data_IF_277124317822
#
_entry.id   IF_277124317822
#
_cell.length_a   1.000
_cell.length_b   1.000
_cell.length_c   1.000
_cell.angle_alpha   90.00
_cell.angle_beta   90.00
_cell.angle_gamma   90.00
#
_symmetry.space_group_name_H-M   'P 1'
#
loop_
_entity.id
_entity.type
_entity.pdbx_description
1 polymer ?
#
# COMPACT_ATOMS: atom_id res chain seq x y z
N UNK A 1 18.81 18.38 27.66
CA UNK A 1 18.51 16.90 27.18
C UNK A 1 17.71 16.87 26.48
N UNK A 2 18.11 16.45 25.24
CA UNK A 2 17.56 16.21 23.81
C UNK A 2 15.93 15.23 23.74
N UNK A 3 14.84 16.23 23.99
CA UNK A 3 13.63 15.28 23.39
C UNK A 3 13.96 14.64 22.05
N UNK A 4 13.94 13.61 21.76
CA UNK A 4 14.13 12.58 20.94
C UNK A 4 12.67 12.25 21.40
N UNK A 5 11.53 12.90 20.21
CA UNK A 5 10.39 12.52 20.08
C UNK A 5 10.84 10.80 19.00
N UNK A 6 10.71 10.07 19.93
CA UNK A 6 10.29 8.94 19.02
C UNK A 6 9.26 8.66 18.29
N UNK A 7 9.52 8.95 16.95
CA UNK A 7 8.64 9.07 15.97
C UNK A 7 8.13 7.26 15.73
N UNK A 8 7.33 6.36 16.98
CA UNK A 8 6.61 5.70 16.54
C UNK A 8 6.70 5.50 14.91
N UNK A 9 7.22 4.10 14.39
CA UNK A 9 7.08 3.45 12.92
C UNK A 9 5.50 3.58 12.65
N UNK A 10 5.09 4.07 12.01
CA UNK A 10 3.42 4.42 11.51
C UNK A 10 3.01 2.96 11.10
N UNK A 11 2.61 1.80 11.88
CA UNK A 11 1.50 1.01 11.53
C UNK A 11 0.55 0.84 10.67
N UNK A 12 0.12 2.05 10.48
CA UNK A 12 -1.12 1.83 9.74
C UNK A 12 -1.02 1.49 8.22
N UNK A 13 0.46 1.02 7.32
CA UNK A 13 0.75 0.81 6.49
C UNK A 13 1.08 -0.91 6.33
N UNK A 14 0.83 -1.13 7.66
CA UNK A 14 1.32 -3.09 7.95
C UNK A 14 0.25 -3.24 7.72
N UNK A 15 0.19 -4.35 6.79
CA UNK A 15 -0.86 -5.12 7.10
C UNK A 15 -1.22 -6.24 7.44
N UNK A 16 -2.50 -6.66 8.21
CA UNK A 16 -2.20 -7.30 9.35
C UNK A 16 -2.08 -8.90 8.48
N UNK A 17 -1.26 -9.73 9.48
CA UNK A 17 -1.34 -11.57 8.91
C UNK A 17 -2.64 -11.83 8.79
N UNK A 18 -3.11 -12.53 8.24
CA UNK A 18 -4.40 -13.09 8.03
C UNK A 18 -4.48 -14.85 8.63
N UNK A 19 -3.33 -15.76 8.10
CA UNK A 19 -3.25 -16.91 7.80
C UNK A 19 -1.78 -17.23 8.06
N UNK A 20 -1.29 -17.72 8.82
CA UNK A 20 -0.34 -18.09 9.50
C UNK A 20 1.19 -16.99 9.22
N UNK A 21 1.87 -16.94 8.19
CA UNK A 21 2.47 -15.74 8.03
C UNK A 21 2.19 -14.84 6.56
N UNK A 22 1.21 -15.64 6.15
CA UNK A 22 0.21 -14.51 4.28
C UNK A 22 -0.27 -13.37 5.23
N UNK A 23 -0.34 -12.08 4.19
CA UNK A 23 -1.84 -11.52 4.15
C UNK A 23 -2.48 -11.84 3.62
N UNK A 24 -3.64 -11.28 4.16
CA UNK A 24 -4.88 -11.39 2.56
C UNK A 24 -4.57 -11.06 0.96
N UNK A 25 -3.72 -10.23 0.59
CA UNK A 25 -3.65 -10.09 -0.64
C UNK A 25 -2.39 -11.16 -1.02
N UNK A 26 -1.70 -11.67 -0.36
CA UNK A 26 -1.06 -12.98 -0.53
C UNK A 26 -1.58 -14.24 -1.00
N UNK A 27 -2.59 -14.65 0.27
CA UNK A 27 -3.75 -15.59 -0.03
C UNK A 27 -4.45 -15.30 -1.61
N UNK A 28 -4.68 -14.13 -1.77
CA UNK A 28 -5.55 -13.82 -3.14
C UNK A 28 -4.26 -14.18 -4.26
N UNK A 29 -3.09 -13.73 -4.08
CA UNK A 29 -2.21 -14.32 -5.51
C UNK A 29 -1.89 -15.11 -5.18
N UNK A 30 -1.63 -16.59 -4.11
CA UNK A 30 -1.32 -17.81 -4.35
C UNK A 30 -2.56 -18.32 -5.41
N UNK A 31 -3.64 -18.17 -4.79
CA UNK A 31 -4.91 -18.25 -5.03
C UNK A 31 -4.92 -18.43 -6.90
N UNK A 32 -4.68 -16.86 -6.87
CA UNK A 32 -4.53 -16.48 -8.48
C UNK A 32 -3.59 -17.19 -9.27
N UNK A 33 -2.60 -17.42 -8.98
CA UNK A 33 -0.91 -18.09 -9.80
C UNK A 33 -1.33 -19.58 -9.49
N UNK A 34 -1.99 -20.28 -8.98
CA UNK A 34 -2.46 -21.56 -9.08
C UNK A 34 -2.55 -22.36 -10.13
N UNK A 35 -3.59 -21.75 -11.03
CA UNK A 35 -4.18 -22.36 -12.24
C UNK A 35 -2.55 -22.48 -13.18
N UNK A 36 -1.84 -21.10 -12.77
CA UNK A 36 -0.63 -21.25 -14.06
C UNK A 36 0.36 -22.22 -13.81
N UNK A 37 0.23 -22.61 -12.43
CA UNK A 37 1.29 -23.89 -12.28
C UNK A 37 0.88 -25.05 -12.96
N UNK A 38 -0.51 -25.11 -12.74
CA UNK A 38 -1.36 -26.39 -13.20
C UNK A 38 -0.92 -26.66 -14.55
N UNK A 39 -1.22 -25.38 -15.53
CA UNK A 39 -0.86 -25.52 -16.88
C UNK A 39 0.74 -25.33 -17.21
N UNK A 40 1.63 -24.93 -16.45
CA UNK A 40 2.93 -25.26 -16.55
C UNK A 40 3.32 -26.56 -16.30
N UNK A 41 2.55 -26.92 -15.58
CA UNK A 41 2.91 -28.43 -15.47
C UNK A 41 2.06 -29.86 -16.24
N UNK A 42 1.44 -28.93 -16.93
CA UNK A 42 0.83 -29.72 -18.11
C UNK A 42 1.74 -29.67 -19.16
N UNK A 43 2.23 -28.31 -19.70
CA UNK A 43 3.18 -28.18 -20.33
C UNK A 43 4.47 -29.26 -20.48
N UNK A 44 4.99 -30.32 -19.33
CA UNK A 44 6.27 -30.48 -19.31
C UNK A 44 5.63 -31.72 -20.15
N UNK A 45 4.31 -32.24 -20.04
CA UNK A 45 3.96 -33.60 -20.88
C UNK A 45 3.76 -33.11 -22.22
N UNK A 46 3.53 -32.02 -22.68
CA UNK A 46 2.72 -31.63 -24.14
C UNK A 46 3.85 -31.51 -24.71
N UNK A 47 4.86 -30.22 -24.30
CA UNK A 47 5.96 -29.91 -25.34
C UNK A 47 6.85 -30.39 -24.77
N UNK A 48 7.84 -31.26 -25.61
CA UNK A 48 9.10 -32.01 -24.91
C UNK A 48 10.69 -31.02 -25.68
N UNK A 49 11.51 -31.22 -24.96
CA UNK A 49 12.56 -30.49 -25.42
C UNK A 49 12.76 -29.27 -25.37
N UNK A 50 13.80 -28.45 -25.53
CA UNK A 50 13.86 -27.09 -25.44
C UNK A 50 12.48 -25.92 -26.08
N UNK A 51 11.76 -26.59 -26.84
CA UNK A 51 10.41 -25.30 -26.73
C UNK A 51 9.70 -25.27 -25.57
N UNK A 52 10.03 -26.52 -24.23
CA UNK A 52 9.38 -26.35 -23.35
C UNK A 52 9.48 -23.97 -22.70
N UNK A 53 10.67 -24.42 -22.33
CA UNK A 53 11.58 -23.09 -21.72
C UNK A 53 10.55 -21.94 -22.21
N UNK A 54 10.96 -21.34 -23.65
CA UNK A 54 9.73 -20.61 -24.29
C UNK A 54 8.35 -20.52 -23.81
N UNK A 55 7.76 -21.45 -23.87
CA UNK A 55 6.57 -21.75 -23.97
C UNK A 55 5.67 -21.55 -22.19
N UNK A 56 6.85 -22.34 -21.29
CA UNK A 56 6.66 -22.08 -19.78
C UNK A 56 6.94 -20.51 -19.43
N UNK A 57 7.84 -19.85 -19.71
CA UNK A 57 8.09 -18.59 -19.85
C UNK A 57 6.85 -17.48 -20.47
N UNK A 58 6.20 -17.64 -21.51
CA UNK A 58 5.23 -16.98 -21.96
C UNK A 58 3.63 -17.69 -20.96
N UNK A 59 3.66 -18.30 -20.42
CA UNK A 59 2.91 -18.69 -19.62
C UNK A 59 2.71 -18.01 -18.22
N UNK A 60 4.03 -18.08 -17.77
CA UNK A 60 4.33 -17.98 -16.60
C UNK A 60 4.03 -16.29 -16.67
N UNK A 61 4.54 -15.40 -17.46
CA UNK A 61 4.26 -14.21 -17.78
C UNK A 61 3.17 -13.51 -18.17
N UNK A 62 2.11 -14.18 -18.75
CA UNK A 62 0.97 -14.15 -18.99
C UNK A 62 -0.11 -14.50 -17.50
N UNK A 63 -0.25 -15.00 -16.97
CA UNK A 63 -0.58 -15.47 -15.88
C UNK A 63 -0.41 -15.41 -14.53
N UNK A 64 0.88 -15.32 -14.24
CA UNK A 64 1.22 -14.96 -12.79
C UNK A 64 1.65 -13.37 -13.07
N UNK A 65 1.65 -12.48 -14.13
CA UNK A 65 2.08 -11.25 -13.99
C UNK A 65 1.12 -10.22 -13.63
N UNK A 66 0.18 -10.36 -13.82
CA UNK A 66 -1.04 -9.68 -13.73
C UNK A 66 -1.64 -10.21 -12.07
N UNK A 67 -1.49 -11.52 -11.78
CA UNK A 67 -1.95 -11.57 -10.47
C UNK A 67 -0.95 -10.89 -9.66
N UNK A 68 -0.09 -10.72 -9.62
CA UNK A 68 1.40 -10.02 -9.11
C UNK A 68 1.18 -8.09 -9.24
N UNK A 69 0.72 -8.11 -10.03
CA UNK A 69 0.53 -6.67 -10.59
C UNK A 69 -1.04 -5.80 -9.93
N UNK A 70 -1.65 -6.94 -9.58
CA UNK A 70 -3.16 -6.67 -8.93
C UNK A 70 -2.91 -6.59 -7.66
N UNK A 71 -2.32 -7.96 -6.73
CA UNK A 71 -2.14 -7.89 -5.47
C UNK A 71 -1.55 -6.98 -4.90
N UNK A 72 -0.27 -6.65 -5.41
CA UNK A 72 0.81 -5.08 -5.57
C UNK A 72 0.20 -3.89 -5.36
N UNK A 73 -1.14 -3.84 -5.29
CA UNK A 73 -1.61 -1.99 -5.50
C UNK A 73 -1.18 -1.37 -6.73
N UNK A 74 -0.23 -2.28 -8.14
CA UNK A 74 0.62 -0.91 -8.92
C UNK A 74 -0.57 -0.61 -9.77
N UNK A 75 -1.50 -1.25 -10.19
CA UNK A 75 -2.17 -1.67 -11.30
C UNK A 75 -3.09 -0.21 -10.85
N UNK A 76 -3.59 0.16 -9.45
CA UNK A 76 -4.49 0.91 -9.26
C UNK A 76 -3.94 2.08 -9.06
N UNK A 77 -2.25 2.03 -8.75
CA UNK A 77 -1.25 3.32 -8.76
C UNK A 77 -0.79 3.66 -10.38
N UNK A 78 -0.92 2.56 -11.27
CA UNK A 78 -0.73 3.39 -12.71
C UNK A 78 -2.09 3.53 -13.30
N UNK A 79 -3.15 3.20 -12.95
CA UNK A 79 -4.36 3.77 -13.16
C UNK A 79 -4.92 5.17 -13.08
N UNK A 80 -4.39 5.39 -11.45
CA UNK A 80 -4.59 6.65 -11.10
C UNK A 80 -3.75 7.21 -11.37
N UNK A 81 -2.47 7.35 -11.72
CA UNK A 81 -1.65 7.91 -11.94
C UNK A 81 -1.84 8.88 -14.06
N UNK A 82 -2.32 7.25 -14.64
CA UNK A 82 -2.96 7.54 -15.97
C UNK A 82 -4.37 8.92 -15.93
N UNK A 83 -5.32 8.46 -15.16
CA UNK A 83 -6.39 9.75 -14.85
C UNK A 83 -6.08 10.98 -14.73
N UNK A 84 -5.07 10.55 -13.73
CA UNK A 84 -4.51 12.15 -13.27
C UNK A 84 -3.88 13.19 -14.12
N UNK A 85 -3.05 12.28 -14.83
CA UNK A 85 -2.53 12.57 -16.30
C UNK A 85 -3.44 13.40 -17.41
N UNK A 86 -4.28 12.46 -17.53
CA UNK A 86 -5.47 12.73 -18.70
C UNK A 86 -6.55 13.71 -17.87
N UNK A 87 -6.85 13.97 -17.10
CA UNK A 87 -7.98 14.74 -16.31
C UNK A 87 -7.06 16.35 -16.61
N UNK A 88 -7.43 16.90 -17.04
CA UNK A 88 -6.99 18.47 -17.17
C UNK A 88 -6.96 19.06 -15.42
N UNK A 89 -6.59 19.34 -14.95
CA UNK A 89 -6.30 19.12 -13.32
C UNK A 89 -6.78 20.70 -12.98
N UNK A 90 -7.83 21.55 -13.19
CA UNK A 90 -8.16 22.68 -12.56
C UNK A 90 -7.46 22.61 -10.70
N UNK A 91 -6.14 23.23 -10.45
CA UNK A 91 -5.82 22.50 -8.93
C UNK A 91 -5.97 24.42 -9.08
N UNK A 92 -7.41 24.87 -7.94
CA UNK A 92 -7.40 25.68 -7.43
C UNK A 92 -6.61 25.97 -6.23
N UNK A 93 -5.82 26.36 -5.99
CA UNK A 93 -4.78 27.01 -5.40
C UNK A 93 -5.77 27.78 -4.23
N UNK A 94 -5.97 26.85 -3.05
CA UNK A 94 -6.30 27.34 -1.95
C UNK A 94 -5.74 27.64 -0.85
N UNK A 95 -4.99 28.63 -1.15
CA UNK A 95 -4.20 29.26 0.36
C UNK A 95 -5.22 29.37 1.24
N UNK A 96 -5.77 28.62 1.85
CA UNK A 96 -6.56 28.67 3.38
C UNK A 96 -5.46 29.69 3.83
N UNK A 97 -5.94 30.91 3.91
CA UNK A 97 -5.64 31.45 5.34
C UNK A 97 -5.18 30.94 6.51
N UNK A 98 -3.96 30.26 6.77
CA UNK A 98 -3.88 30.08 7.90
C UNK A 98 -4.53 31.12 9.45
N UNK A 99 -5.73 30.43 9.84
CA UNK A 99 -6.02 31.10 10.83
C UNK A 99 -5.57 31.64 11.40
N UNK A 100 -5.15 33.42 12.03
CA UNK A 100 -4.42 33.72 12.73
C UNK A 100 -4.98 33.69 14.21
N UNK A 101 -4.65 32.56 14.71
CA UNK A 101 -4.33 32.27 16.45
C UNK A 101 -4.75 33.13 16.94
N UNK A 102 -5.61 34.28 17.95
CA UNK A 102 -5.58 34.95 18.69
C UNK A 102 -4.68 34.84 20.31
N UNK A 103 -4.07 35.69 20.42
CA UNK A 103 -3.00 35.19 21.84
C UNK A 103 -3.82 34.90 23.00
N UNK A 104 -5.24 35.16 22.73
CA UNK A 104 -5.85 34.81 24.06
C UNK A 104 -6.31 32.74 24.04
N UNK A 105 -6.42 32.37 22.73
CA UNK A 105 -6.94 30.95 22.20
C UNK A 105 -5.74 30.02 23.00
N UNK A 106 -4.55 30.47 23.16
CA UNK A 106 -3.37 29.81 23.91
C UNK A 106 -3.49 30.33 25.34
N UNK A 107 -4.39 31.32 26.27
CA UNK A 107 -4.32 31.36 27.75
C UNK A 107 -5.31 30.73 28.00
N UNK A 108 -4.44 29.30 28.62
CA UNK A 108 -5.10 28.74 29.39
C UNK A 108 -6.74 28.95 30.16
N UNK A 109 -7.62 28.58 30.35
CA UNK A 109 -8.99 28.77 30.56
C UNK A 109 -9.23 28.85 31.84
N UNK A 110 -9.33 29.54 32.81
CA UNK A 110 -9.47 29.13 34.42
C UNK A 110 -9.97 27.94 34.69
N UNK A 111 -11.21 27.30 33.97
CA UNK A 111 -11.98 26.32 34.07
C UNK A 111 -11.46 25.19 34.05
N UNK A 112 -10.28 24.94 33.03
CA UNK A 112 -9.54 23.71 32.48
C UNK A 112 -7.98 23.57 33.21
N UNK A 113 -8.28 22.53 34.65
CA UNK A 113 -7.89 22.56 35.38
C UNK A 113 -6.86 21.13 34.21
N UNK A 114 -6.03 21.38 33.51
CA UNK A 114 -4.95 20.23 33.15
C UNK A 114 -4.08 20.18 33.50
N UNK A 115 -3.93 19.59 34.62
CA UNK A 115 -2.43 19.18 35.63
C UNK A 115 -1.71 19.87 36.63
N UNK A 116 -1.83 20.90 37.30
CA UNK A 116 -0.68 21.43 38.08
C UNK A 116 -0.45 20.71 39.50
N UNK A 117 0.18 19.94 39.10
CA UNK A 117 1.03 19.57 40.27
C UNK A 117 2.23 18.73 40.30
N UNK A 118 3.33 19.12 39.48
CA UNK A 118 4.85 18.68 39.83
C UNK A 118 4.97 18.95 41.40
N UNK A 119 4.77 18.38 42.63
CA UNK A 119 5.10 18.71 43.91
C UNK A 119 6.40 17.85 43.69
N UNK A 120 7.67 18.99 43.76
CA UNK A 120 9.12 18.81 44.72
C UNK A 120 8.99 17.63 45.94
#
# INVERSE_FOLDING_TARGET
MALQSEFHTDMSKVEPIVWKSFTKPQLIMILMITPAFILIGVEVFLIKGWLFWPAALATAVIFITPAVLKTSGKIEQVRATWFFNMKIQKRYYSTGKIRKYTPDEFVQKKEVKETDSFTD
#
